data_IF_791228638373
#
_entry.id   IF_791228638373
#
_cell.length_a   1.000
_cell.length_b   1.000
_cell.length_c   1.000
_cell.angle_alpha   90.00
_cell.angle_beta   90.00
_cell.angle_gamma   90.00
#
_symmetry.space_group_name_H-M   'P 1'
#
loop_
_entity.id
_entity.type
_entity.pdbx_description
1 polymer ?
#
# COMPACT_ATOMS: atom_id res chain seq x y z
N UNK A 1 31.21 1.82 17.48
CA UNK A 1 30.66 1.97 18.81
C UNK A 1 29.25 2.42 18.19
N UNK A 2 27.95 1.87 19.45
CA UNK A 2 26.66 1.60 19.50
C UNK A 2 26.06 2.91 20.19
N UNK A 3 25.06 3.89 20.09
CA UNK A 3 24.02 4.73 21.19
C UNK A 3 23.01 4.03 20.82
N UNK A 4 21.94 4.20 21.73
CA UNK A 4 20.92 3.59 22.17
C UNK A 4 20.02 4.34 23.05
N UNK A 5 18.76 4.57 23.12
CA UNK A 5 17.81 4.74 23.94
C UNK A 5 16.74 3.22 24.84
N UNK A 6 17.05 2.69 25.50
CA UNK A 6 16.52 1.59 26.23
C UNK A 6 14.96 1.87 26.98
N UNK A 7 14.05 0.80 27.11
CA UNK A 7 12.88 1.15 27.67
C UNK A 7 12.50 -0.06 28.21
N UNK A 8 12.07 -0.15 29.77
CA UNK A 8 11.50 -1.11 30.45
C UNK A 8 12.26 -0.80 31.61
N UNK A 9 11.34 -0.83 32.96
CA UNK A 9 11.23 -0.81 34.23
C UNK A 9 11.98 -2.19 34.44
N UNK A 10 12.20 -3.65 34.12
CA UNK A 10 12.85 -4.56 34.88
C UNK A 10 14.24 -4.71 34.02
N UNK A 11 15.04 -5.09 35.32
CA UNK A 11 16.70 -5.35 34.78
C UNK A 11 17.17 -6.21 34.12
N UNK A 12 17.49 -6.18 33.14
CA UNK A 12 17.87 -7.42 32.23
C UNK A 12 16.39 -7.56 31.21
N UNK A 13 15.38 -6.85 30.92
CA UNK A 13 14.81 -6.53 30.10
C UNK A 13 14.22 -5.61 29.39
N UNK A 14 15.75 -4.73 29.14
CA UNK A 14 15.34 -3.59 27.99
C UNK A 14 14.84 -4.35 26.84
N UNK A 15 14.15 -3.41 26.36
CA UNK A 15 14.03 -3.47 24.92
C UNK A 15 14.52 -2.23 24.09
N UNK A 16 15.43 -2.08 22.80
CA UNK A 16 15.81 -0.88 22.48
C UNK A 16 14.43 -0.31 21.71
N UNK A 17 14.92 1.18 21.78
CA UNK A 17 13.58 1.91 21.59
C UNK A 17 13.98 2.30 20.37
N UNK A 18 14.93 2.65 20.75
CA UNK A 18 15.98 3.45 19.31
C UNK A 18 17.22 3.24 19.49
N UNK A 19 18.25 3.02 18.41
CA UNK A 19 19.73 2.53 18.36
C UNK A 19 20.40 3.34 16.98
N UNK A 20 21.53 3.66 17.34
CA UNK A 20 22.36 3.71 15.75
C UNK A 20 23.48 2.77 15.86
N UNK A 21 23.43 1.62 15.03
CA UNK A 21 24.60 1.00 14.68
C UNK A 21 25.04 0.80 13.04
N UNK A 22 26.09 0.93 13.11
CA UNK A 22 26.68 0.57 11.37
C UNK A 22 26.02 1.78 10.61
N UNK A 23 25.80 2.92 11.44
CA UNK A 23 25.08 4.10 10.39
C UNK A 23 23.68 3.57 10.36
N UNK A 24 22.99 2.82 10.43
CA UNK A 24 21.69 2.54 10.20
C UNK A 24 20.93 3.35 11.72
N UNK A 25 19.61 3.33 11.85
CA UNK A 25 19.05 3.49 12.94
C UNK A 25 17.61 2.93 12.67
N UNK A 26 17.25 1.85 13.87
CA UNK A 26 16.65 1.35 14.62
C UNK A 26 15.91 2.12 15.19
N UNK A 27 14.06 2.09 15.14
CA UNK A 27 13.36 2.24 15.71
C UNK A 27 12.07 1.25 15.91
N UNK A 28 11.74 0.51 16.76
CA UNK A 28 10.96 -0.26 17.14
C UNK A 28 9.34 0.05 16.49
N UNK A 29 8.85 0.61 17.25
CA UNK A 29 7.60 2.04 17.21
C UNK A 29 7.79 3.53 17.30
N UNK A 30 6.94 3.85 16.37
CA UNK A 30 6.93 5.60 16.24
C UNK A 30 5.57 6.10 16.41
N UNK A 31 5.18 6.91 16.89
CA UNK A 31 4.02 8.06 16.96
C UNK A 31 4.52 9.13 16.49
N UNK A 32 4.46 9.50 15.23
CA UNK A 32 4.90 10.99 14.46
C UNK A 32 3.42 11.57 14.40
N UNK A 33 3.39 12.60 14.73
CA UNK A 33 2.26 13.39 14.77
C UNK A 33 2.46 14.06 13.23
N UNK A 34 3.38 14.55 12.61
CA UNK A 34 3.58 15.22 11.48
C UNK A 34 4.92 14.66 11.08
N UNK A 35 4.93 13.64 9.87
CA UNK A 35 6.25 12.98 9.19
C UNK A 35 6.10 13.47 7.80
N UNK A 36 7.46 13.65 7.51
CA UNK A 36 7.87 13.93 6.28
C UNK A 36 9.20 12.94 5.66
N UNK A 37 9.19 12.19 4.72
CA UNK A 37 10.22 11.26 4.22
C UNK A 37 10.21 11.59 2.38
N UNK A 38 10.97 12.25 2.27
CA UNK A 38 11.95 12.39 1.06
C UNK A 38 11.74 11.49 -0.04
N UNK A 39 12.35 10.07 0.82
CA UNK A 39 12.66 8.74 0.09
C UNK A 39 11.98 7.71 1.00
N UNK A 40 11.40 6.35 0.88
CA UNK A 40 11.63 5.00 1.23
C UNK A 40 11.60 4.29 0.84
N UNK A 41 12.17 3.22 1.13
CA UNK A 41 12.45 1.81 0.61
C UNK A 41 11.28 0.81 1.28
N UNK A 42 10.48 0.21 1.34
CA UNK A 42 9.99 -0.39 2.22
C UNK A 42 10.27 -2.04 1.65
N UNK A 43 10.26 -3.01 2.86
CA UNK A 43 10.69 -4.51 3.16
C UNK A 43 9.37 -5.18 2.88
N UNK A 44 8.50 -4.43 3.11
CA UNK A 44 7.72 -5.71 2.71
C UNK A 44 6.44 -5.16 2.32
N UNK A 45 5.37 -4.17 3.14
CA UNK A 45 4.45 -3.28 2.81
C UNK A 45 3.98 -1.50 3.60
N UNK A 46 3.34 -1.00 2.71
CA UNK A 46 2.30 0.20 4.15
C UNK A 46 0.91 0.01 3.84
N UNK A 47 0.34 -0.12 4.76
CA UNK A 47 -0.56 -0.01 4.78
C UNK A 47 -1.94 0.57 5.74
N UNK A 48 -3.13 1.09 6.33
CA UNK A 48 -3.64 1.43 7.03
C UNK A 48 -3.69 0.50 7.37
N UNK A 49 -4.48 0.82 9.10
CA UNK A 49 -4.61 -0.19 10.43
C UNK A 49 -5.93 -0.93 10.96
N UNK A 50 -6.42 -0.39 9.87
CA UNK A 50 -7.77 -1.76 9.49
C UNK A 50 -7.78 -2.41 8.36
N UNK A 51 -6.44 -2.54 7.59
CA UNK A 51 -6.52 -3.39 6.25
C UNK A 51 -7.11 -4.78 6.68
N UNK A 52 -7.86 -5.13 5.89
CA UNK A 52 -7.86 -6.77 6.37
C UNK A 52 -8.22 -6.75 4.40
N UNK A 53 -7.24 -8.12 4.02
CA UNK A 53 -7.27 -8.48 2.60
C UNK A 53 -8.61 -8.54 1.85
N UNK A 54 -8.84 -8.18 0.96
CA UNK A 54 -10.10 -8.30 0.30
C UNK A 54 -11.43 -7.77 0.63
N UNK A 55 -11.57 -6.80 1.96
CA UNK A 55 -12.46 -6.30 2.59
C UNK A 55 -12.57 -4.64 2.91
N UNK A 56 -11.05 -4.05 3.61
CA UNK A 56 -11.17 -2.86 4.30
C UNK A 56 -9.78 -2.29 4.07
N UNK A 57 -9.51 -1.02 3.96
CA UNK A 57 -8.73 -0.18 4.13
C UNK A 57 -7.59 -0.60 3.14
N UNK A 58 -6.71 -0.39 3.20
CA UNK A 58 -5.64 -0.21 1.60
C UNK A 58 -4.43 -0.87 2.11
N UNK A 59 -3.74 -1.68 1.37
CA UNK A 59 -2.48 -1.96 1.51
C UNK A 59 -1.47 -1.53 -0.14
N UNK A 60 0.20 -0.81 -0.02
CA UNK A 60 0.60 -1.26 -1.42
C UNK A 60 2.16 -1.87 -0.67
N UNK A 61 2.45 -3.28 -1.41
CA UNK A 61 3.14 -4.09 -1.04
C UNK A 61 4.55 -3.50 -2.30
N UNK A 62 5.54 -4.28 -1.57
CA UNK A 62 6.79 -3.99 -2.06
C UNK A 62 6.96 -4.53 -3.95
N UNK A 63 5.94 -5.41 -3.78
CA UNK A 63 5.92 -5.75 -5.15
C UNK A 63 5.62 -4.88 -6.55
N UNK A 64 5.02 -3.57 -5.78
CA UNK A 64 4.00 -3.03 -6.74
C UNK A 64 2.55 -3.24 -6.56
N UNK A 65 1.93 -4.20 -5.92
CA UNK A 65 0.60 -4.50 -5.72
C UNK A 65 0.15 -3.29 -5.18
N UNK A 66 -0.89 -2.91 -5.20
CA UNK A 66 -2.17 -1.56 -4.33
C UNK A 66 -3.52 -2.21 -4.47
N UNK A 67 -3.90 -2.36 -2.89
CA UNK A 67 -5.36 -2.91 -2.67
C UNK A 67 -6.03 -1.57 -1.88
N UNK A 68 -6.99 -1.29 -2.89
CA UNK A 68 -7.65 0.10 -2.04
C UNK A 68 -9.09 -0.28 -1.90
N UNK A 69 -9.42 0.08 -0.46
CA UNK A 69 -11.20 -0.47 -0.17
C UNK A 69 -11.57 0.93 0.28
N UNK A 70 -12.11 1.25 -0.65
CA UNK A 70 -12.52 2.86 -0.45
C UNK A 70 -12.81 3.70 -1.70
N UNK A 71 -12.87 4.77 -1.75
CA UNK A 71 -13.01 5.58 -3.24
C UNK A 71 -12.09 5.76 -3.55
N UNK A 72 -11.26 6.03 -5.13
CA UNK A 72 -9.94 6.36 -5.43
C UNK A 72 -10.30 7.22 -6.18
N UNK A 73 -9.76 8.81 -6.03
CA UNK A 73 -10.06 10.47 -6.45
C UNK A 73 -9.00 10.20 -7.07
N UNK A 74 -8.86 10.47 -8.70
CA UNK A 74 -8.07 11.07 -9.08
C UNK A 74 -8.31 11.67 -10.36
N UNK A 75 -7.65 13.03 -10.22
CA UNK A 75 -7.78 14.02 -11.25
C UNK A 75 -7.12 13.60 -12.96
N UNK A 76 -6.22 12.76 -12.63
CA UNK A 76 -5.89 11.91 -14.36
C UNK A 76 -5.37 10.82 -13.91
N UNK A 77 -5.11 9.88 -14.92
CA UNK A 77 -4.96 8.56 -14.53
C UNK A 77 -4.43 7.58 -16.16
N UNK A 78 -3.72 6.88 -16.27
CA UNK A 78 -3.81 6.11 -17.66
C UNK A 78 -3.90 4.26 -16.80
N UNK A 79 -4.71 3.38 -16.83
CA UNK A 79 -5.25 2.36 -16.61
C UNK A 79 -5.18 1.54 -17.91
N UNK A 80 -4.31 0.54 -17.38
CA UNK A 80 -3.68 -0.30 -18.95
C UNK A 80 -4.31 -1.76 -18.14
N UNK A 81 -5.63 -2.72 -18.74
CA UNK A 81 -5.96 -3.50 -18.81
C UNK A 81 -4.98 -3.83 -19.91
N UNK A 82 -4.24 -4.48 -19.95
CA UNK A 82 -2.99 -5.02 -21.09
C UNK A 82 -2.57 -5.90 -20.59
N UNK A 83 -2.65 -7.46 -20.86
CA UNK A 83 -2.58 -8.67 -21.31
C UNK A 83 -3.50 -9.08 -22.31
N UNK A 84 -3.05 -10.57 -22.28
CA UNK A 84 -3.42 -11.54 -22.97
C UNK A 84 -4.65 -11.77 -22.25
N UNK A 85 -5.97 -11.75 -22.50
CA UNK A 85 -7.40 -11.16 -22.18
C UNK A 85 -8.00 -10.31 -21.49
N UNK A 86 -7.85 -8.75 -22.37
CA UNK A 86 -7.99 -7.77 -21.24
C UNK A 86 -9.48 -7.53 -20.72
N UNK A 87 -9.90 -7.58 -19.96
CA UNK A 87 -10.84 -7.40 -19.63
C UNK A 87 -10.99 -5.54 -19.14
N UNK A 88 -11.81 -5.07 -19.95
CA UNK A 88 -13.19 -4.65 -18.85
C UNK A 88 -12.72 -3.71 -17.85
N UNK A 89 -13.39 -2.52 -17.95
CA UNK A 89 -13.76 -1.66 -16.89
C UNK A 89 -15.42 -1.72 -16.40
N UNK A 90 -15.07 -1.96 -15.19
CA UNK A 90 -16.21 -2.93 -13.90
C UNK A 90 -16.65 -1.13 -13.24
N UNK A 91 -18.19 -0.47 -13.23
CA UNK A 91 -18.41 0.42 -12.58
C UNK A 91 -19.95 -0.08 -11.80
N UNK A 92 -20.45 0.94 -11.26
CA UNK A 92 -22.09 0.59 -10.90
C UNK A 92 -22.73 0.65 -12.10
N UNK A 93 -22.32 0.62 -13.21
CA UNK A 93 -23.46 0.95 -14.42
C UNK A 93 -23.07 -0.45 -15.55
N UNK A 94 -21.64 -1.49 -14.92
CA UNK A 94 -21.74 -2.13 -15.47
C UNK A 94 -20.11 -2.42 -16.20
N UNK A 95 -20.61 -3.30 -17.52
CA UNK A 95 -18.77 -3.40 -18.16
C UNK A 95 -18.54 -2.81 -19.40
N UNK A 96 -17.63 -2.59 -20.00
CA UNK A 96 -17.27 -2.63 -21.14
C UNK A 96 -16.07 -3.34 -21.60
N UNK A 97 -16.09 -4.21 -22.45
CA UNK A 97 -14.91 -5.01 -23.28
C UNK A 97 -14.94 -4.81 -24.49
N UNK A 98 -13.67 -5.15 -24.91
CA UNK A 98 -13.37 -4.83 -26.62
C UNK A 98 -13.06 -6.05 -27.10
N UNK A 99 -13.35 -6.70 -28.42
CA UNK A 99 -13.07 -7.47 -29.27
C UNK A 99 -12.23 -7.84 -29.79
N UNK A 100 -11.16 -9.27 -30.07
CA UNK A 100 -10.26 -8.84 -31.05
C UNK A 100 -10.67 -9.07 -32.41
N UNK A 101 -10.79 -8.15 -33.43
CA UNK A 101 -11.17 -8.35 -34.87
C UNK A 101 -12.37 -7.43 -34.72
N UNK A 102 -12.93 -6.59 -33.93
CA UNK A 102 -14.04 -5.28 -34.20
C UNK A 102 -14.94 -5.44 -33.32
N UNK A 103 -15.44 -4.25 -32.41
CA UNK A 103 -16.91 -4.92 -31.74
C UNK A 103 -16.65 -4.46 -30.00
N UNK A 104 -17.35 -3.84 -29.86
CA UNK A 104 -17.45 -3.72 -27.50
C UNK A 104 -18.71 -4.62 -27.49
N UNK A 105 -18.77 -4.83 -26.51
CA UNK A 105 -19.37 -5.37 -25.53
C UNK A 105 -20.05 -4.38 -24.60
N UNK A 106 -21.25 -3.81 -24.19
CA UNK A 106 -21.54 -2.90 -22.79
C UNK A 106 -22.64 -3.84 -22.35
N UNK A 107 -22.14 -4.22 -20.76
CA UNK A 107 -22.84 -4.60 -20.42
C UNK A 107 -23.54 -4.41 -18.72
N UNK A 108 -24.62 -3.58 -18.56
CA UNK A 108 -24.96 -3.07 -17.10
C UNK A 108 -26.35 -2.11 -17.67
N UNK A 109 -27.09 -1.27 -16.82
CA UNK A 109 -27.80 -0.38 -16.77
C UNK A 109 -27.47 0.48 -18.78
N UNK A 110 -28.67 0.45 -19.49
CA UNK A 110 -28.48 1.37 -20.68
C UNK A 110 -30.00 2.44 -19.98
#
# INVERSE_FOLDING_TARGET
DQFGIYSGSDPGNYTAAFFVYNGQVFIRDALIQDGSISNAKIGNYIQSNNFVAGSTGWRIDKNGNAELHGKLYADSGQFAFNGENNTVVINGNGVTVNLPGGGRVVVGRW
#
